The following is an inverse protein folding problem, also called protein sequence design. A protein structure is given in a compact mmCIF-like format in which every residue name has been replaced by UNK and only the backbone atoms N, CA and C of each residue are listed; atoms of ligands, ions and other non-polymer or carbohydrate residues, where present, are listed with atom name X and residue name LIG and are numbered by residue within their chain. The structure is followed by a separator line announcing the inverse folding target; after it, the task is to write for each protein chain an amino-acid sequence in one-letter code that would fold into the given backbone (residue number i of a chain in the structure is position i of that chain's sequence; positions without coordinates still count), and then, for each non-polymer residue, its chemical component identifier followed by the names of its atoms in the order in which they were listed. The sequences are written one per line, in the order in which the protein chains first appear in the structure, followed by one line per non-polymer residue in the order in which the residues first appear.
data_IF_986379314149
#
_entry.id   IF_986379314149
#
_cell.length_a   1.000
_cell.length_b   1.000
_cell.length_c   1.000
_cell.angle_alpha   90.00
_cell.angle_beta   90.00
_cell.angle_gamma   90.00
#
_symmetry.space_group_name_H-M   'P 1'
#
loop_
_entity.id
_entity.type
_entity.pdbx_description
1 polymer ?
#
# COMPACT_ATOMS: atom_id res chain seq x y z
N UNK A 1 7.64 -25.25 37.66
CA UNK A 1 6.13 -24.78 36.91
C UNK A 1 6.79 -23.78 36.65
N UNK A 2 6.78 -23.66 35.50
CA UNK A 2 7.22 -21.78 34.81
C UNK A 2 6.44 -21.24 34.33
N UNK A 3 6.09 -20.65 34.55
CA UNK A 3 4.39 -19.19 33.91
C UNK A 3 5.32 -18.93 33.15
N UNK A 4 4.26 -19.08 31.67
CA UNK A 4 4.56 -18.29 30.18
C UNK A 4 4.20 -16.56 30.06
N UNK A 5 4.96 -15.82 30.55
CA UNK A 5 4.15 -14.44 30.36
C UNK A 5 4.04 -14.53 28.77
N UNK A 6 2.46 -13.81 28.80
CA UNK A 6 2.26 -13.72 27.47
C UNK A 6 2.64 -12.18 27.27
N UNK A 7 3.56 -12.07 26.22
CA UNK A 7 3.98 -10.64 26.34
C UNK A 7 2.61 -10.53 24.70
N UNK A 8 1.90 -9.67 25.40
CA UNK A 8 0.89 -8.97 24.53
C UNK A 8 2.24 -8.26 23.22
N UNK A 9 2.04 -8.57 21.90
CA UNK A 9 3.15 -7.61 21.22
C UNK A 9 1.93 -5.99 20.97
N UNK A 10 2.85 -4.46 21.15
CA UNK A 10 2.73 -3.46 21.58
C UNK A 10 1.84 -3.00 20.35
N UNK A 11 0.67 -2.28 21.19
CA UNK A 11 -0.11 -1.90 19.53
C UNK A 11 0.23 -0.54 18.86
N UNK A 12 1.11 -1.02 17.34
CA UNK A 12 1.52 -0.32 16.91
C UNK A 12 0.34 1.01 16.24
N UNK A 13 0.21 2.28 16.85
CA UNK A 13 -0.45 3.41 16.55
C UNK A 13 0.40 3.81 15.29
N UNK A 14 -0.08 4.14 14.38
CA UNK A 14 -0.10 4.75 12.93
C UNK A 14 -0.90 6.32 12.45
N UNK A 15 -0.24 6.88 12.50
CA UNK A 15 -1.22 8.29 11.98
C UNK A 15 -0.63 8.84 10.62
N UNK A 16 -2.00 8.77 10.03
CA UNK A 16 -2.00 8.69 8.64
C UNK A 16 -2.73 10.21 8.06
N UNK A 17 -1.71 10.75 7.57
CA UNK A 17 -2.41 12.34 6.98
C UNK A 17 -3.04 12.16 5.82
N UNK A 18 -4.33 12.72 5.29
CA UNK A 18 -5.21 13.11 4.40
C UNK A 18 -4.38 13.66 3.12
N UNK A 19 -4.17 12.85 2.61
CA UNK A 19 -3.54 13.56 1.07
C UNK A 19 -4.31 14.68 0.69
N UNK A 20 -3.55 15.74 0.05
CA UNK A 20 -4.53 17.36 -0.90
C UNK A 20 -4.70 16.56 -1.70
N UNK A 21 -5.58 17.26 -2.50
CA UNK A 21 -5.75 17.00 -3.83
C UNK A 21 -5.18 16.93 -5.04
N UNK A 22 -4.02 18.09 -4.24
CA UNK A 22 -2.76 18.02 -5.35
C UNK A 22 -2.02 17.32 -5.55
N UNK A 23 -1.70 16.80 -4.25
CA UNK A 23 -1.09 15.40 -4.30
C UNK A 23 -1.26 14.02 -4.62
N UNK A 24 -2.66 13.93 -4.57
CA UNK A 24 -3.78 13.11 -4.83
C UNK A 24 -3.24 12.85 -6.51
N UNK A 25 -3.79 14.36 -7.02
CA UNK A 25 -3.68 13.95 -8.76
C UNK A 25 -1.94 13.98 -9.16
N UNK A 26 -0.62 14.11 -8.23
CA UNK A 26 0.83 13.79 -8.20
C UNK A 26 0.88 12.37 -8.51
N UNK A 27 0.43 12.26 -7.98
CA UNK A 27 0.23 10.30 -7.40
C UNK A 27 -0.08 9.82 -8.79
N UNK A 28 -1.41 9.84 -8.57
CA UNK A 28 -2.00 9.45 -9.83
C UNK A 28 -1.10 9.68 -11.16
N UNK A 29 -0.70 10.94 -11.91
CA UNK A 29 -0.03 11.08 -12.94
C UNK A 29 1.30 10.17 -12.74
N UNK A 30 2.39 10.20 -11.80
CA UNK A 30 3.43 9.46 -11.67
C UNK A 30 3.04 7.89 -11.86
N UNK A 31 2.02 7.47 -11.50
CA UNK A 31 1.51 6.21 -11.38
C UNK A 31 1.06 5.89 -13.34
N UNK A 32 0.30 6.87 -13.69
CA UNK A 32 0.27 6.75 -15.28
C UNK A 32 1.28 6.70 -16.52
N UNK A 33 2.10 7.22 -15.30
CA UNK A 33 3.75 7.71 -16.50
C UNK A 33 4.66 6.30 -16.17
N UNK A 34 4.32 5.71 -15.15
CA UNK A 34 4.91 4.32 -14.74
C UNK A 34 4.04 3.33 -15.82
N UNK A 35 3.17 2.89 -15.78
CA UNK A 35 2.27 2.33 -16.73
C UNK A 35 2.68 2.32 -18.00
N UNK A 36 2.66 3.52 -18.69
CA UNK A 36 3.04 3.59 -20.03
C UNK A 36 4.35 3.40 -20.32
N UNK A 37 5.35 3.80 -19.21
CA UNK A 37 7.00 3.57 -19.88
C UNK A 37 6.81 1.62 -19.57
N UNK A 38 6.39 1.11 -18.68
CA UNK A 38 6.39 -0.18 -18.87
C UNK A 38 5.54 -0.99 -19.67
N UNK A 39 4.74 -0.18 -20.83
CA UNK A 39 3.84 -0.55 -22.01
C UNK A 39 5.13 -0.54 -22.85
N UNK A 40 5.94 0.42 -22.32
CA UNK A 40 7.34 0.61 -24.09
C UNK A 40 8.41 -0.22 -23.63
N UNK A 41 8.06 -1.16 -22.85
CA UNK A 41 9.09 -1.97 -22.53
C UNK A 41 10.05 -1.44 -21.05
N UNK A 42 10.10 -0.33 -20.79
CA UNK A 42 11.26 -0.07 -19.16
C UNK A 42 10.38 -1.11 -18.01
N UNK A 43 11.15 -2.01 -17.98
CA UNK A 43 10.69 -3.02 -16.60
C UNK A 43 11.64 -2.66 -15.80
N UNK A 44 12.41 -1.86 -15.54
CA UNK A 44 13.16 -2.11 -14.16
C UNK A 44 13.20 -0.66 -13.78
N UNK A 45 11.53 -0.48 -13.29
CA UNK A 45 11.30 0.92 -12.93
C UNK A 45 10.25 1.43 -11.81
N UNK A 46 10.42 1.22 -10.83
CA UNK A 46 9.68 1.60 -9.47
C UNK A 46 9.53 2.86 -9.20
N UNK A 47 8.31 3.78 -8.33
CA UNK A 47 7.89 5.13 -7.67
C UNK A 47 8.61 4.87 -6.50
N UNK A 48 9.17 6.05 -6.23
CA UNK A 48 9.60 6.54 -4.86
C UNK A 48 9.30 7.56 -4.79
N UNK A 49 9.27 7.77 -3.33
CA UNK A 49 8.42 9.18 -2.31
C UNK A 49 10.47 9.73 -1.98
N UNK A 50 10.60 10.78 -2.45
CA UNK A 50 11.17 11.50 -2.02
C UNK A 50 11.20 12.64 -1.20
N UNK A 51 11.12 13.37 -0.22
CA UNK A 51 10.49 13.84 0.93
C UNK A 51 9.09 14.55 0.32
N UNK A 52 8.28 13.07 0.27
CA UNK A 52 6.76 13.00 0.11
C UNK A 52 6.47 12.94 -1.82
N UNK A 53 7.37 13.87 -2.28
CA UNK A 53 7.33 13.87 -3.53
C UNK A 53 7.51 12.34 -4.05
N UNK A 54 6.50 11.52 -5.19
CA UNK A 54 6.53 10.64 -5.83
C UNK A 54 7.67 11.27 -7.26
N UNK A 55 7.96 9.24 -7.49
CA UNK A 55 9.32 9.69 -8.80
C UNK A 55 9.38 8.81 -9.06
N UNK A 56 9.66 8.65 -10.75
CA UNK A 56 9.86 7.09 -10.87
C UNK A 56 11.54 7.40 -10.87
N UNK A 57 12.21 5.56 -10.45
CA UNK A 57 13.44 5.74 -10.74
C UNK A 57 13.53 4.05 -11.06
N UNK A 58 15.17 4.24 -11.73
CA UNK A 58 15.17 2.47 -12.13
C UNK A 58 15.37 1.81 -10.25
N UNK A 59 15.32 0.79 -10.83
CA UNK A 59 15.42 -0.32 -9.78
C UNK A 59 16.68 -0.78 -9.70
N UNK A 60 17.82 -0.50 -8.79
CA UNK A 60 19.12 -1.01 -8.22
C UNK A 60 18.67 -2.20 -7.37
N UNK A 61 19.46 -3.23 -7.66
CA UNK A 61 19.62 -4.65 -7.42
C UNK A 61 19.90 -4.63 -5.84
N UNK A 62 20.45 -3.71 -5.30
CA UNK A 62 20.62 -3.83 -4.08
C UNK A 62 20.30 -2.75 -2.82
N UNK A 63 18.74 -2.34 -3.45
CA UNK A 63 17.96 -1.60 -2.29
C UNK A 63 16.85 -2.34 -2.07
N UNK A 64 17.34 -2.87 -1.11
CA UNK A 64 16.28 -3.94 0.25
C UNK A 64 15.27 -2.70 0.38
N UNK A 65 13.97 -3.20 0.13
CA UNK A 65 12.50 -2.46 0.31
C UNK A 65 12.47 -2.13 1.37
N UNK A 66 12.83 -1.33 2.43
CA UNK A 66 12.36 -0.56 3.26
C UNK A 66 10.60 -0.18 2.83
N UNK A 67 10.11 -1.23 3.02
CA UNK A 67 8.59 -1.14 3.22
C UNK A 67 7.37 -0.50 3.92
N UNK A 68 8.40 0.26 4.78
CA UNK A 68 7.14 1.07 5.16
C UNK A 68 5.87 1.39 4.80
N UNK A 69 5.39 0.50 3.80
CA UNK A 69 4.13 0.01 3.21
C UNK A 69 3.32 0.96 4.42
N UNK A 70 2.12 1.83 4.08
CA UNK A 70 1.32 2.42 4.01
C UNK A 70 0.22 0.58 3.76
N UNK A 71 0.35 0.04 4.22
CA UNK A 71 -0.92 -1.54 3.96
C UNK A 71 -2.03 -0.81 3.62
N UNK A 72 -2.26 -0.26 2.18
CA UNK A 72 -3.67 -0.27 1.99
C UNK A 72 -4.07 -1.43 2.28
N UNK A 73 -4.68 -1.33 3.73
CA UNK A 73 -5.73 -2.62 4.19
C UNK A 73 -6.62 -2.94 3.11
N UNK A 74 -6.57 -4.20 1.87
CA UNK A 74 -7.42 -4.49 1.15
C UNK A 74 -8.63 -5.26 1.91
N UNK A 75 -9.29 -4.78 2.19
CA UNK A 75 -11.06 -4.84 2.83
C UNK A 75 -10.94 -6.26 1.87
N UNK A 76 -10.85 -7.20 2.45
CA UNK A 76 -11.65 -8.57 1.75
C UNK A 76 -12.83 -7.86 1.52
N UNK A 77 -13.11 -7.93 0.05
CA UNK A 77 -14.46 -7.77 -0.66
C UNK A 77 -15.09 -9.33 0.10
N UNK A 78 -15.65 -9.17 1.32
CA UNK A 78 -16.72 -9.97 2.04
C UNK A 78 -17.82 -10.61 0.76
N UNK A 79 -17.46 -11.56 0.36
CA UNK A 79 -18.68 -12.09 -0.79
C UNK A 79 -19.30 -13.29 0.84
N UNK A 80 -20.58 -12.40 0.42
CA UNK A 80 -22.24 -13.14 0.26
C UNK A 80 -22.60 -13.09 1.71
N UNK A 81 -23.62 -13.17 2.06
CA UNK A 81 -24.88 -13.35 2.89
C UNK A 81 -25.86 -12.81 2.45
N UNK A 82 -26.28 -13.29 1.54
CA UNK A 82 -27.55 -13.11 0.96
C UNK A 82 -28.76 -13.47 2.04
N UNK A 83 -29.59 -12.64 2.42
CA UNK A 83 -30.84 -13.04 3.72
C UNK A 83 -31.36 -14.46 3.05
N UNK A 84 -32.01 -15.11 4.33
CA UNK A 84 -32.16 -16.46 3.66
C UNK A 84 -33.82 -15.86 3.16
N UNK A 85 -34.18 -16.24 2.54
CA UNK A 85 -35.53 -16.28 1.41
C UNK A 85 -36.41 -17.66 2.21
N UNK A 86 -37.10 -17.12 2.89
CA UNK A 86 -38.51 -18.40 3.05
C UNK A 86 -37.87 -18.46 5.08
N UNK A 87 -39.06 -17.80 5.99
CA UNK A 87 -39.97 -18.33 6.79
C UNK A 87 -41.18 -16.88 7.35
N UNK A 88 -42.31 -17.35 7.11
CA UNK A 88 -43.20 -16.64 7.26
C UNK A 88 -43.60 -15.26 6.33
#
# INVERSE_FOLDING_TARGET
MRSRATTNPPLLVSVVRDRTLMERQQVRQVYADLQQRRKNGENNIVVRHFNGVPSIVQANKDFQLNNTTHRHVTLAKTNQLEPPRDLW
#
